data_IF_086129407157
#
_entry.id   IF_086129407157
#
_cell.length_a   1.000
_cell.length_b   1.000
_cell.length_c   1.000
_cell.angle_alpha   90.00
_cell.angle_beta   90.00
_cell.angle_gamma   90.00
#
_symmetry.space_group_name_H-M   'P 1'
#
loop_
_entity.id
_entity.type
_entity.pdbx_description
1 polymer ?
#
# COMPACT_ATOMS: atom_id res chain seq x y z
N UNK A 1 -19.72 7.34 1.63
CA UNK A 1 -18.67 7.69 2.07
C UNK A 1 -17.74 6.59 1.66
N UNK A 2 -16.61 6.81 0.85
CA UNK A 2 -15.64 5.29 0.71
C UNK A 2 -14.81 5.33 1.97
N UNK A 3 -14.85 3.53 2.50
CA UNK A 3 -13.97 3.64 3.29
C UNK A 3 -12.90 2.80 2.91
N UNK A 4 -11.93 3.03 3.89
CA UNK A 4 -10.29 2.09 3.47
C UNK A 4 -10.88 0.55 3.16
N UNK A 5 -11.65 -0.21 3.90
CA UNK A 5 -12.21 -1.26 3.79
C UNK A 5 -12.57 -1.72 2.48
N UNK A 6 -12.87 -0.61 1.90
CA UNK A 6 -14.03 -0.90 0.41
C UNK A 6 -12.63 -1.25 -0.57
N UNK A 7 -11.40 -1.00 0.11
CA UNK A 7 -10.22 -0.96 -1.18
C UNK A 7 -9.20 -2.30 -1.16
N UNK A 8 -9.62 -2.74 0.84
CA UNK A 8 -8.85 -3.50 1.20
C UNK A 8 -9.17 -5.39 1.04
N UNK A 9 -9.09 -6.17 0.43
CA UNK A 9 -9.42 -7.60 0.64
C UNK A 9 -8.40 -7.99 2.18
N UNK A 10 -7.57 -7.77 1.89
CA UNK A 10 -6.63 -8.55 3.41
C UNK A 10 -5.51 -7.75 3.60
N UNK A 11 -4.75 -8.31 5.01
CA UNK A 11 -3.29 -7.53 5.00
C UNK A 11 -2.87 -8.91 5.56
N UNK A 12 -1.96 -9.07 5.27
CA UNK A 12 -0.89 -10.38 5.66
C UNK A 12 0.23 -10.13 6.51
N UNK A 13 0.80 -10.08 7.48
CA UNK A 13 2.39 -9.97 8.27
C UNK A 13 3.14 -11.03 8.26
N UNK A 14 4.53 -10.70 7.61
CA UNK A 14 5.48 -11.61 7.39
C UNK A 14 6.20 -12.13 8.83
N UNK A 15 6.15 -13.39 8.90
CA UNK A 15 6.80 -13.55 9.68
C UNK A 15 8.23 -13.86 10.10
N UNK A 16 8.95 -12.74 9.76
CA UNK A 16 10.63 -12.25 9.78
C UNK A 16 10.84 -11.18 10.81
N UNK A 17 12.21 -11.56 11.15
CA UNK A 17 12.58 -10.25 12.04
C UNK A 17 12.35 -8.96 12.04
N UNK A 18 12.33 -8.68 10.15
CA UNK A 18 11.91 -7.33 9.72
C UNK A 18 9.90 -7.25 9.61
N UNK A 19 9.58 -7.16 10.97
CA UNK A 19 8.18 -6.84 10.15
C UNK A 19 7.75 -6.20 8.67
N UNK A 20 7.44 -6.94 8.14
CA UNK A 20 6.50 -6.23 6.52
C UNK A 20 5.20 -6.84 6.59
N UNK A 21 4.24 -5.55 6.12
CA UNK A 21 3.03 -6.34 5.81
C UNK A 21 2.88 -6.38 4.27
N UNK A 22 1.91 -7.24 3.87
CA UNK A 22 1.30 -7.56 2.54
C UNK A 22 -0.08 -7.02 2.42
N UNK A 23 -0.31 -5.87 2.10
CA UNK A 23 -2.18 -5.26 1.57
C UNK A 23 -2.33 -5.81 0.45
N UNK A 24 -3.29 -6.65 0.26
CA UNK A 24 -4.25 -6.56 -1.38
C UNK A 24 -5.50 -6.00 -1.38
N UNK A 25 -5.39 -5.51 -2.36
CA UNK A 25 -6.72 -4.92 -2.98
C UNK A 25 -7.82 -5.53 -3.29
N UNK A 26 -8.77 -5.12 -3.09
CA UNK A 26 -9.94 -5.93 -4.02
C UNK A 26 -9.59 -5.51 -5.46
N UNK A 27 -10.10 -6.99 -6.15
CA UNK A 27 -9.73 -7.04 -7.58
C UNK A 27 -10.30 -6.00 -8.46
N UNK A 28 -11.37 -5.59 -8.06
CA UNK A 28 -12.92 -4.64 -8.09
C UNK A 28 -12.47 -3.05 -8.57
N UNK A 29 -11.74 -2.83 -7.45
CA UNK A 29 -11.18 -1.63 -6.86
C UNK A 29 -9.87 -1.11 -6.80
N UNK A 30 -8.95 -2.20 -7.60
CA UNK A 30 -7.33 -2.06 -7.25
C UNK A 30 -7.22 -0.82 -7.82
N UNK A 31 -7.55 -0.55 -9.46
CA UNK A 31 -6.73 -0.04 -10.23
C UNK A 31 -7.40 1.81 -9.42
N UNK A 32 -8.85 2.02 -8.73
CA UNK A 32 -8.89 2.88 -8.35
C UNK A 32 -8.28 3.29 -7.19
N UNK A 33 -7.44 2.41 -6.48
CA UNK A 33 -7.05 2.44 -5.14
C UNK A 33 -5.36 2.76 -5.50
N UNK A 34 -4.74 2.50 -6.56
CA UNK A 34 -3.78 2.31 -7.34
C UNK A 34 -3.30 3.62 -7.88
N UNK A 35 -4.37 4.46 -8.31
CA UNK A 35 -4.42 5.64 -8.99
C UNK A 35 -4.68 6.97 -7.40
N UNK A 36 -5.24 6.34 -6.78
CA UNK A 36 -5.19 7.50 -5.20
C UNK A 36 -3.94 7.14 -4.83
N UNK A 37 -3.32 5.90 -4.68
CA UNK A 37 -1.93 5.54 -3.92
C UNK A 37 -1.02 6.97 -4.87
N UNK A 38 -0.32 6.12 -5.63
CA UNK A 38 0.31 6.71 -6.89
C UNK A 38 0.11 8.61 -6.63
N UNK A 39 -0.92 9.22 -6.46
CA UNK A 39 -1.19 10.52 -6.83
C UNK A 39 -0.85 11.43 -5.53
N UNK A 40 -0.89 10.77 -4.65
CA UNK A 40 -0.32 10.76 -2.85
C UNK A 40 1.08 10.30 -2.45
N UNK A 41 1.32 9.32 -2.85
CA UNK A 41 2.68 8.47 -2.45
C UNK A 41 3.79 10.01 -3.41
N UNK A 42 4.76 10.01 -3.13
CA UNK A 42 6.18 10.05 -3.68
C UNK A 42 6.57 8.72 -4.53
N UNK A 43 6.43 8.99 -5.92
CA UNK A 43 7.33 8.10 -6.67
C UNK A 43 8.71 8.14 -6.53
N UNK A 44 9.72 7.39 -6.06
CA UNK A 44 11.05 6.94 -6.31
C UNK A 44 11.26 6.94 -7.44
N UNK A 45 10.68 5.19 -7.58
CA UNK A 45 11.28 4.58 -9.18
C UNK A 45 9.71 3.98 -9.26
N UNK A 46 9.88 3.85 -10.70
CA UNK A 46 9.17 3.06 -11.57
C UNK A 46 9.63 1.83 -12.68
N UNK A 47 9.40 0.62 -12.42
CA UNK A 47 9.93 -0.36 -12.71
C UNK A 47 9.28 -1.06 -14.04
N UNK A 48 9.03 -1.00 -15.31
CA UNK A 48 8.54 -1.42 -16.81
C UNK A 48 6.85 -1.18 -16.22
N UNK A 49 6.53 0.14 -15.59
CA UNK A 49 5.13 0.14 -15.21
C UNK A 49 4.39 -0.57 -14.44
N UNK A 50 4.84 -1.73 -13.91
CA UNK A 50 4.42 -3.19 -13.43
C UNK A 50 4.51 -2.74 -11.98
N UNK A 51 5.75 -2.48 -11.24
CA UNK A 51 6.16 -2.21 -9.94
C UNK A 51 6.63 -0.14 -10.03
N UNK A 52 5.88 0.26 -8.60
CA UNK A 52 6.33 1.55 -7.74
C UNK A 52 6.58 1.72 -6.84
N UNK A 53 8.01 1.81 -6.65
CA UNK A 53 8.93 1.79 -5.33
C UNK A 53 8.30 3.71 -4.76
N UNK A 54 7.75 4.01 -3.61
CA UNK A 54 6.96 4.96 -3.26
C UNK A 54 7.55 4.93 -1.83
N UNK A 55 7.61 6.45 -1.37
CA UNK A 55 7.60 6.89 -0.26
C UNK A 55 6.34 7.49 0.35
N UNK A 56 5.90 7.58 1.21
CA UNK A 56 4.50 8.32 2.14
C UNK A 56 4.95 8.91 3.40
N UNK A 57 5.79 9.94 3.32
CA UNK A 57 6.28 10.67 4.87
C UNK A 57 7.30 9.76 5.69
N UNK A 58 8.71 9.52 4.92
CA UNK A 58 9.00 8.31 5.07
C UNK A 58 9.41 6.97 5.35
N UNK A 59 7.93 6.38 4.95
CA UNK A 59 7.40 5.39 4.72
C UNK A 59 7.38 4.87 3.45
N UNK A 60 8.89 3.36 3.32
CA UNK A 60 8.60 2.67 2.25
C UNK A 60 7.93 2.06 1.83
N UNK A 61 6.87 2.63 0.45
CA UNK A 61 5.93 1.62 0.03
C UNK A 61 6.57 0.82 -1.61
N UNK A 62 6.21 -0.78 -1.81
CA UNK A 62 5.91 -0.74 -3.24
C UNK A 62 4.61 -1.54 -3.37
N UNK A 63 4.26 -0.63 -4.42
CA UNK A 63 2.97 -1.05 -4.75
C UNK A 63 2.90 -1.42 -6.65
N UNK A 64 2.55 -2.96 -6.67
CA UNK A 64 2.71 -3.56 -7.42
C UNK A 64 0.79 -3.37 -8.88
N UNK A 65 1.15 -3.37 -9.88
CA UNK A 65 -0.09 -3.28 -11.08
C UNK A 65 -1.01 -4.45 -10.97
N UNK A 66 -1.18 -5.51 -9.43
CA UNK A 66 -1.78 -6.41 -9.69
C UNK A 66 -2.26 -6.53 -8.30
N UNK A 67 -2.15 -5.54 -7.76
CA UNK A 67 -3.03 -4.93 -6.43
C UNK A 67 -2.43 -5.13 -5.28
N UNK A 68 -1.25 -5.30 -5.61
CA UNK A 68 -0.34 -6.16 -4.21
C UNK A 68 0.43 -4.79 -3.91
N UNK A 69 0.86 -4.99 -2.53
CA UNK A 69 1.21 -3.32 -1.86
C UNK A 69 2.17 -3.81 -0.49
N UNK A 70 3.30 -3.88 -0.75
CA UNK A 70 4.60 -4.06 -0.01
C UNK A 70 4.78 -3.19 0.94
N UNK A 71 4.80 -2.76 2.66
CA UNK A 71 5.27 -1.75 3.19
C UNK A 71 6.13 -2.09 3.88
N UNK A 72 7.06 -1.39 4.10
CA UNK A 72 8.51 -1.83 5.05
C UNK A 72 8.33 -0.84 6.14
N UNK A 73 9.26 -1.48 6.74
CA UNK A 73 9.81 -0.85 8.65
C UNK A 73 8.45 0.26 8.83
N UNK A 74 7.91 -0.82 9.78
CA UNK A 74 6.36 -0.22 10.35
C UNK A 74 6.68 -1.11 11.61
N UNK A 75 6.21 -0.13 12.73
CA UNK A 75 6.25 -0.50 13.74
C UNK A 75 4.86 -1.60 14.21
N UNK A 76 3.91 -1.55 13.89
CA UNK A 76 2.70 -2.08 13.78
C UNK A 76 1.61 -1.90 13.11
N UNK A 77 0.88 -2.68 13.09
CA UNK A 77 -0.57 -2.59 12.48
C UNK A 77 -1.06 -1.53 12.45
N UNK A 78 -1.53 -0.80 13.50
CA UNK A 78 -2.16 0.33 13.86
C UNK A 78 -1.38 2.01 12.72
N UNK A 79 -0.22 1.76 12.75
CA UNK A 79 0.82 2.35 11.98
C UNK A 79 0.23 1.65 10.38
N UNK A 80 0.42 0.85 9.86
CA UNK A 80 -0.23 0.46 8.78
C UNK A 80 -1.78 0.52 8.24
N UNK A 81 -2.69 0.45 9.45
CA UNK A 81 -3.82 1.47 8.90
C UNK A 81 -4.13 2.92 8.80
N UNK A 82 -3.22 3.90 9.67
CA UNK A 82 -3.28 5.46 9.53
C UNK A 82 -2.88 5.69 8.11
N UNK A 83 -1.88 4.71 7.41
CA UNK A 83 -0.86 5.35 6.33
C UNK A 83 -2.30 4.91 5.32
N UNK A 84 -2.92 3.91 5.46
CA UNK A 84 -3.72 3.24 4.29
C UNK A 84 -4.91 4.05 4.21
N UNK A 85 -5.30 4.45 5.55
CA UNK A 85 -6.44 5.49 5.44
C UNK A 85 -6.03 6.89 4.76
N UNK A 86 -4.86 7.60 5.10
CA UNK A 86 -4.38 8.84 4.21
C UNK A 86 -4.32 8.64 2.73
N UNK A 87 -3.51 7.40 2.62
CA UNK A 87 -3.24 7.34 1.10
C UNK A 87 -4.55 6.66 0.47
N UNK A 88 -6.05 6.39 0.62
CA UNK A 88 -6.97 5.88 0.18
C UNK A 88 -8.60 6.40 -0.07
N UNK A 89 -8.36 7.29 1.41
CA UNK A 89 -9.82 8.09 1.68
C UNK A 89 -9.57 9.47 0.68
#
# INVERSE_FOLDING_TARGET
>A
MVNMEDYIARIEETCGEEKHFIVFLRHEKKDEALAKILKRAQIEKSISSAIFELNFRGVPLRAYVSGKILVRNLKDKNALLGILSELLQ
#
